data_IF_767972843080
#
_entry.id   IF_767972843080
#
_cell.length_a   1.000
_cell.length_b   1.000
_cell.length_c   1.000
_cell.angle_alpha   90.00
_cell.angle_beta   90.00
_cell.angle_gamma   90.00
#
_symmetry.space_group_name_H-M   'P 1'
#
loop_
_entity.id
_entity.type
_entity.pdbx_description
1 polymer ?
#
# COMPACT_ATOMS: atom_id res chain seq x y z
N UNK A 1 24.25 2.26 13.71
CA UNK A 1 23.72 1.33 14.46
C UNK A 1 23.38 0.25 13.32
N UNK A 2 24.58 -0.45 13.87
CA UNK A 2 24.64 -1.82 12.70
C UNK A 2 26.29 -1.26 12.28
N UNK A 3 26.56 -2.36 11.20
CA UNK A 3 27.83 -2.24 10.65
C UNK A 3 28.24 -1.39 9.36
N UNK A 4 26.61 -0.80 9.33
CA UNK A 4 26.80 0.48 7.97
C UNK A 4 26.41 2.16 8.56
N UNK A 5 27.40 2.96 8.57
CA UNK A 5 27.25 3.94 8.75
C UNK A 5 26.23 4.68 8.66
N UNK A 6 25.22 5.50 9.70
CA UNK A 6 24.50 6.64 8.85
C UNK A 6 24.68 8.04 8.98
N UNK A 7 24.40 8.84 8.40
CA UNK A 7 24.42 10.44 8.74
C UNK A 7 22.99 11.07 8.99
N UNK A 8 22.40 11.21 9.92
CA UNK A 8 21.33 12.03 10.15
C UNK A 8 21.24 13.61 9.80
N UNK A 9 20.85 13.94 8.91
CA UNK A 9 20.77 15.24 8.31
C UNK A 9 19.27 16.28 8.92
N UNK A 10 19.05 17.24 9.36
CA UNK A 10 18.00 17.90 9.99
C UNK A 10 18.13 19.47 9.53
N UNK A 11 19.31 20.14 8.23
CA UNK A 11 19.51 20.93 7.65
C UNK A 11 18.04 21.04 6.64
N UNK A 12 17.38 22.04 6.61
CA UNK A 12 15.98 22.18 5.39
C UNK A 12 16.52 21.88 4.29
N UNK A 13 17.76 22.67 3.69
CA UNK A 13 18.53 22.85 2.44
C UNK A 13 19.44 21.80 1.83
N UNK A 14 20.02 21.61 3.25
CA UNK A 14 20.79 20.10 2.48
C UNK A 14 19.89 18.77 2.55
N UNK A 15 18.77 18.96 2.89
CA UNK A 15 17.53 17.74 2.68
C UNK A 15 16.94 18.28 0.98
N UNK A 16 16.44 19.49 0.74
CA UNK A 16 16.02 19.31 -0.22
C UNK A 16 17.54 19.62 -1.36
N UNK A 17 18.55 19.04 -1.16
CA UNK A 17 19.50 18.80 -2.44
C UNK A 17 19.73 17.45 -2.36
N UNK A 18 19.17 16.76 -0.96
CA UNK A 18 19.80 15.33 -1.07
C UNK A 18 18.55 14.77 -2.04
N UNK A 19 17.33 15.44 -1.49
CA UNK A 19 15.83 14.90 -2.18
C UNK A 19 15.91 15.06 -3.95
N UNK A 20 16.66 16.09 -4.36
CA UNK A 20 16.53 16.45 -5.87
C UNK A 20 17.59 15.93 -6.72
N UNK A 21 19.20 15.67 -5.74
CA UNK A 21 20.00 14.74 -6.53
C UNK A 21 20.18 13.24 -6.18
N UNK A 22 18.58 12.32 -6.67
CA UNK A 22 18.59 10.97 -7.00
C UNK A 22 20.13 10.33 -7.44
N UNK A 23 21.11 10.28 -7.96
CA UNK A 23 21.76 10.23 -9.14
C UNK A 23 22.94 10.09 -7.94
N UNK A 24 23.11 10.85 -6.76
CA UNK A 24 24.48 11.18 -5.89
C UNK A 24 23.63 10.44 -4.77
N UNK A 25 22.67 10.50 -4.44
CA UNK A 25 21.70 10.46 -3.08
C UNK A 25 20.95 8.89 -3.50
N UNK A 26 20.97 7.82 -3.76
CA UNK A 26 20.09 6.76 -4.30
C UNK A 26 19.52 6.62 -3.08
N UNK A 27 18.49 6.12 -3.01
CA UNK A 27 17.56 5.22 -2.07
C UNK A 27 18.00 4.11 -1.21
N UNK A 28 17.92 4.42 -0.04
CA UNK A 28 18.83 3.60 1.21
C UNK A 28 18.06 1.85 0.86
N UNK A 29 18.83 1.22 0.53
CA UNK A 29 18.76 -0.09 0.34
C UNK A 29 17.73 -1.13 2.02
N UNK A 30 16.91 -1.19 1.89
CA UNK A 30 15.89 -1.62 3.51
C UNK A 30 16.11 -3.36 3.11
N UNK A 31 16.25 -3.58 4.52
CA UNK A 31 16.24 -4.85 5.19
C UNK A 31 15.10 -5.79 3.58
N UNK A 32 15.85 -6.89 3.84
CA UNK A 32 15.35 -7.75 2.87
C UNK A 32 13.99 -8.25 2.76
N UNK A 33 13.21 -8.54 4.21
CA UNK A 33 11.86 -9.10 4.44
C UNK A 33 10.99 -7.53 4.02
N UNK A 34 11.46 -6.51 4.43
CA UNK A 34 10.36 -5.51 3.70
C UNK A 34 10.26 -5.42 2.23
N UNK A 35 10.73 -6.13 1.29
CA UNK A 35 10.58 -6.69 0.13
C UNK A 35 8.85 -7.17 -0.45
N UNK A 36 8.50 -7.78 1.21
CA UNK A 36 7.71 -9.01 1.38
C UNK A 36 6.42 -7.89 1.34
N UNK A 37 6.65 -6.65 1.77
CA UNK A 37 5.24 -5.68 2.11
C UNK A 37 5.37 -4.81 1.07
N UNK A 38 6.47 -4.08 0.24
CA UNK A 38 6.59 -3.62 -0.83
C UNK A 38 7.89 -3.51 -1.60
N UNK A 39 7.41 -4.05 -3.34
CA UNK A 39 8.60 -4.04 -4.32
C UNK A 39 8.09 -2.78 -4.84
N UNK A 40 8.80 -2.79 -6.17
CA UNK A 40 8.37 -1.82 -6.97
C UNK A 40 9.08 -0.49 -6.57
N UNK A 41 7.80 0.51 -7.17
CA UNK A 41 8.82 1.84 -6.87
C UNK A 41 9.35 2.37 -5.63
N UNK A 42 8.56 1.74 -4.66
CA UNK A 42 9.22 2.21 -3.38
C UNK A 42 10.93 1.85 -3.35
N UNK A 43 11.32 0.39 -3.74
CA UNK A 43 12.79 0.70 -3.75
C UNK A 43 13.59 0.30 -5.10
N UNK A 44 13.21 0.23 -5.87
CA UNK A 44 13.65 0.20 -7.62
C UNK A 44 14.03 1.77 -7.72
N UNK A 45 15.17 1.67 -8.46
CA UNK A 45 16.37 3.17 -8.95
C UNK A 45 16.31 3.43 -10.08
N UNK A 46 16.69 4.19 -11.08
CA UNK A 46 17.07 4.38 -12.07
C UNK A 46 16.11 3.75 -13.22
N UNK A 47 16.44 3.12 -14.21
CA UNK A 47 15.85 3.13 -15.31
C UNK A 47 14.25 2.19 -14.98
N UNK A 48 14.50 1.07 -13.75
CA UNK A 48 13.33 0.59 -13.80
C UNK A 48 12.31 1.41 -12.90
N UNK A 49 12.98 2.32 -12.18
CA UNK A 49 12.19 2.90 -11.55
C UNK A 49 11.35 4.07 -12.38
N UNK A 50 11.55 4.77 -13.23
CA UNK A 50 11.37 5.24 -14.19
C UNK A 50 9.99 4.40 -15.41
N UNK A 51 10.73 3.36 -15.45
CA UNK A 51 9.89 2.75 -16.03
C UNK A 51 8.36 1.90 -15.86
N UNK A 52 8.59 2.01 -14.24
CA UNK A 52 6.97 2.14 -13.57
C UNK A 52 6.69 3.08 -12.98
N UNK A 53 7.28 4.21 -13.34
CA UNK A 53 6.93 5.24 -12.89
C UNK A 53 5.66 5.31 -14.38
N UNK A 54 6.18 5.80 -15.30
CA UNK A 54 5.69 6.14 -16.38
C UNK A 54 4.74 4.95 -16.71
N UNK A 55 4.89 3.78 -16.83
CA UNK A 55 3.32 2.76 -16.25
C UNK A 55 2.22 3.84 -15.52
N UNK A 56 2.56 3.42 -14.57
CA UNK A 56 1.44 4.43 -13.77
C UNK A 56 0.91 5.86 -13.81
N UNK A 57 1.53 6.64 -14.15
CA UNK A 57 1.20 7.65 -13.90
C UNK A 57 0.04 8.04 -14.91
N UNK A 58 -0.03 7.75 -15.70
CA UNK A 58 -1.69 7.90 -16.74
C UNK A 58 -2.72 7.80 -15.82
N UNK A 59 -2.64 7.28 -14.70
CA UNK A 59 -3.63 6.62 -13.75
C UNK A 59 -3.96 8.36 -13.16
N UNK A 60 -3.05 8.24 -12.50
CA UNK A 60 -2.84 9.91 -11.82
C UNK A 60 -3.25 11.28 -12.83
N UNK A 61 -3.62 11.40 -13.71
CA UNK A 61 -4.15 12.36 -14.11
C UNK A 61 -5.50 12.82 -13.97
N UNK A 62 -5.28 14.22 -13.80
CA UNK A 62 -6.67 14.76 -13.02
C UNK A 62 -8.09 14.13 -13.56
N UNK A 63 -7.72 14.36 -15.08
CA UNK A 63 -9.63 13.67 -15.81
C UNK A 63 -9.27 12.12 -15.14
N UNK A 64 -8.92 11.31 -15.07
CA UNK A 64 -9.12 10.05 -14.46
C UNK A 64 -8.89 10.13 -12.87
N UNK A 65 -8.60 11.21 -12.48
CA UNK A 65 -8.88 11.46 -10.82
C UNK A 65 -10.13 11.59 -10.87
N UNK A 66 -10.55 12.51 -11.76
CA UNK A 66 -12.22 12.50 -11.32
C UNK A 66 -13.05 12.05 -11.54
N UNK A 67 -13.10 10.42 -12.15
CA UNK A 67 -13.96 9.73 -12.35
C UNK A 67 -13.56 8.91 -11.53
N UNK A 68 -12.82 8.93 -10.25
CA UNK A 68 -12.59 8.11 -9.12
C UNK A 68 -13.44 8.67 -7.80
N UNK A 69 -13.61 10.21 -8.37
CA UNK A 69 -14.68 11.02 -6.66
C UNK A 69 -15.68 10.17 -6.68
N UNK A 70 -16.87 9.54 -7.47
CA UNK A 70 -18.27 8.59 -7.11
C UNK A 70 -17.64 7.90 -5.70
N UNK A 71 -16.83 7.03 -6.04
CA UNK A 71 -16.25 6.07 -5.22
C UNK A 71 -15.89 6.15 -3.70
N UNK A 72 -14.78 7.69 -4.32
CA UNK A 72 -14.65 8.11 -3.33
C UNK A 72 -15.66 8.92 -2.04
N UNK A 73 -16.83 9.53 -2.43
CA UNK A 73 -17.78 10.12 -1.96
C UNK A 73 -18.63 9.13 -1.43
N UNK A 74 -18.93 7.95 -1.90
CA UNK A 74 -19.41 6.95 -1.56
C UNK A 74 -18.77 6.03 -0.11
N UNK A 75 -17.42 5.98 0.11
CA UNK A 75 -17.13 5.43 0.79
C UNK A 75 -16.85 6.20 1.65
N UNK A 76 -16.88 7.67 2.23
CA UNK A 76 -16.97 9.25 3.14
C UNK A 76 -18.46 8.58 3.45
N UNK A 77 -19.25 9.09 2.63
CA UNK A 77 -20.78 8.75 3.19
C UNK A 77 -21.16 7.42 4.13
N UNK A 78 -20.82 6.37 3.95
CA UNK A 78 -21.00 4.66 4.88
C UNK A 78 -20.31 5.49 5.48
N UNK A 79 -18.95 5.86 6.06
CA UNK A 79 -18.95 6.43 7.67
C UNK A 79 -19.36 6.82 8.57
N UNK A 80 -19.79 8.05 7.46
CA UNK A 80 -20.57 9.25 8.18
C UNK A 80 -21.90 8.14 8.56
N UNK A 81 -22.75 7.70 7.72
CA UNK A 81 -23.83 6.73 8.55
C UNK A 81 -23.41 5.76 9.11
N UNK A 82 -22.66 4.91 9.19
CA UNK A 82 -22.03 4.61 10.24
C UNK A 82 -21.93 4.95 11.59
N UNK A 83 -21.67 6.12 11.71
CA UNK A 83 -21.67 7.42 12.66
C UNK A 83 -23.05 7.33 13.46
N UNK A 84 -23.81 7.90 12.41
CA UNK A 84 -25.06 8.20 12.37
C UNK A 84 -25.98 7.22 13.24
N UNK A 85 -25.33 5.95 13.03
CA UNK A 85 -25.96 4.97 13.60
C UNK A 85 -25.86 4.62 15.23
N UNK A 86 -24.52 4.96 15.33
CA UNK A 86 -23.98 4.93 16.70
C UNK A 86 -24.30 5.75 18.02
N UNK A 87 -25.27 7.28 17.23
CA UNK A 87 -25.49 7.92 17.61
C UNK A 87 -26.64 7.62 18.30
N UNK A 88 -26.57 8.10 20.41
CA UNK A 88 -27.93 7.99 21.11
C UNK A 88 -28.90 9.01 20.36
N UNK A 89 -30.12 9.31 20.60
CA UNK A 89 -31.30 10.03 20.53
C UNK A 89 -31.30 10.72 21.00
N UNK A 90 -30.74 11.22 22.35
CA UNK A 90 -30.21 12.58 22.93
C UNK A 90 -28.59 12.26 23.03
N UNK A 91 -28.27 13.12 23.01
CA UNK A 91 -27.02 13.31 24.10
C UNK A 91 -25.46 13.30 22.96
N UNK A 92 -24.57 12.92 23.68
CA UNK A 92 -23.04 13.08 22.25
C UNK A 92 -22.74 11.18 23.42
N UNK A 93 -21.54 10.69 21.91
CA UNK A 93 -21.18 9.57 21.75
C UNK A 93 -20.09 9.78 22.02
N UNK A 94 -18.50 9.51 22.62
CA UNK A 94 -17.66 9.00 22.10
C UNK A 94 -17.17 7.99 21.36
N UNK A 95 -15.97 8.13 20.33
CA UNK A 95 -15.82 6.89 19.24
C UNK A 95 -14.25 7.38 18.68
N UNK A 96 -13.63 6.25 18.71
CA UNK A 96 -12.44 5.61 18.05
C UNK A 96 -12.47 6.19 16.81
N UNK A 97 -12.23 7.31 15.84
CA UNK A 97 -12.25 7.28 14.44
C UNK A 97 -11.23 6.57 13.79
N UNK A 98 -10.28 6.26 14.76
CA UNK A 98 -8.30 5.24 13.73
C UNK A 98 -9.21 4.62 13.15
N UNK A 99 -10.17 3.23 13.27
CA UNK A 99 -10.16 2.10 12.62
C UNK A 99 -11.07 2.54 11.15
N UNK A 100 -12.37 3.52 11.86
CA UNK A 100 -12.90 4.37 10.48
C UNK A 100 -11.90 5.12 9.12
N UNK A 101 -11.08 5.62 9.92
CA UNK A 101 -10.26 6.26 8.70
C UNK A 101 -9.52 5.39 8.30
N UNK A 102 -8.69 4.38 9.05
CA UNK A 102 -7.98 3.09 8.37
C UNK A 102 -8.86 2.09 7.48
N UNK A 103 -10.17 2.36 7.69
CA UNK A 103 -11.28 1.57 6.05
C UNK A 103 -11.36 2.51 5.82
N UNK A 104 -11.69 3.21 5.74
CA UNK A 104 -11.41 4.37 4.76
C UNK A 104 -10.77 4.37 3.72
N UNK A 105 -9.57 4.59 4.27
CA UNK A 105 -8.48 4.40 2.69
C UNK A 105 -8.31 3.54 2.16
N UNK A 106 -8.22 1.88 2.51
CA UNK A 106 -8.70 0.94 2.20
C UNK A 106 -10.13 0.64 1.28
N UNK A 107 -11.10 0.99 1.43
CA UNK A 107 -12.31 1.21 0.78
C UNK A 107 -12.19 2.29 -0.67
N UNK A 108 -11.33 3.53 -0.29
CA UNK A 108 -11.18 4.71 -1.61
C UNK A 108 -11.08 3.64 -2.17
N UNK A 109 -9.08 2.82 -2.21
CA UNK A 109 -8.55 2.33 -2.83
C UNK A 109 -8.84 0.82 -3.72
N UNK A 110 -9.79 -0.04 -2.70
CA UNK A 110 -10.25 -0.55 -3.71
C UNK A 110 -11.19 -0.54 -4.22
N UNK A 111 -11.93 0.63 -4.10
CA UNK A 111 -13.24 0.98 -4.72
C UNK A 111 -12.47 1.18 -6.35
N UNK A 112 -11.57 2.45 -6.06
CA UNK A 112 -11.13 2.97 -7.75
C UNK A 112 -9.63 2.05 -7.79
N UNK A 113 -9.50 1.38 -7.22
CA UNK A 113 -8.28 0.69 -8.16
C UNK A 113 -8.40 -1.01 -8.40
N UNK A 114 -9.94 -1.44 -8.28
CA UNK A 114 -10.21 -2.68 -8.33
C UNK A 114 -11.43 -2.80 -8.85
N UNK A 115 -12.24 -1.40 -8.29
CA UNK A 115 -13.52 -1.43 -8.91
C UNK A 115 -14.52 -2.64 -8.34
N UNK A 116 -14.91 -3.69 -9.52
CA UNK A 116 -16.29 -4.53 -8.90
C UNK A 116 -15.12 -5.91 -8.70
N UNK A 117 -13.96 -5.52 -7.81
CA UNK A 117 -13.31 -6.46 -7.10
C UNK A 117 -13.01 -5.64 -5.90
N UNK A 118 -13.66 -5.21 -5.42
CA UNK A 118 -13.41 -4.20 -4.18
C UNK A 118 -13.31 -4.92 -2.85
N UNK A 119 -13.79 -5.90 -3.17
CA UNK A 119 -13.72 -7.18 -1.93
C UNK A 119 -12.50 -8.25 -1.56
N UNK A 120 -11.98 -8.06 -2.74
CA UNK A 120 -10.85 -8.58 -3.33
C UNK A 120 -9.97 -7.80 -3.07
N UNK A 121 -9.77 -6.46 -3.28
CA UNK A 121 -9.18 -5.24 -2.59
C UNK A 121 -9.01 -4.83 -1.14
N UNK A 122 -10.35 -5.06 -0.63
CA UNK A 122 -10.68 -5.14 1.48
C UNK A 122 -9.36 -6.23 1.71
N UNK A 123 -9.75 -7.61 1.22
CA UNK A 123 -8.85 -8.80 1.88
C UNK A 123 -6.98 -8.39 1.70
N UNK A 124 -6.95 -7.70 0.41
CA UNK A 124 -5.22 -7.65 0.26
C UNK A 124 -5.01 -6.43 1.15
N UNK A 125 -5.86 -5.31 1.49
CA UNK A 125 -5.62 -4.53 2.87
C UNK A 125 -5.35 -5.08 4.18
N UNK A 126 -6.27 -5.89 4.43
CA UNK A 126 -6.43 -6.67 5.74
C UNK A 126 -4.93 -7.31 5.80
N UNK A 127 -4.51 -8.46 4.54
CA UNK A 127 -3.29 -8.89 4.82
C UNK A 127 -1.96 -7.85 4.50
N UNK A 128 -2.18 -6.73 4.05
CA UNK A 128 -0.98 -5.74 4.15
C UNK A 128 -0.90 -5.04 5.23
N UNK A 129 -1.97 -5.01 6.19
CA UNK A 129 -2.00 -4.64 7.40
C UNK A 129 -0.94 -5.34 8.63
N UNK A 130 -1.46 -6.77 8.47
CA UNK A 130 -0.70 -7.67 9.16
C UNK A 130 0.47 -7.99 8.76
N UNK A 131 1.04 -7.66 7.59
CA UNK A 131 2.34 -7.55 6.87
C UNK A 131 3.03 -6.16 7.47
N UNK A 132 2.33 -5.25 8.13
CA UNK A 132 2.70 -3.83 8.44
C UNK A 132 3.47 -4.43 9.97
N UNK A 133 2.43 -5.13 10.80
CA UNK A 133 2.71 -5.07 12.15
C UNK A 133 3.95 -6.18 12.34
N UNK A 134 3.98 -7.29 11.32
CA UNK A 134 5.04 -8.37 11.72
C UNK A 134 6.63 -7.52 11.90
N UNK A 135 6.55 -6.74 10.10
CA UNK A 135 7.56 -5.86 9.74
C UNK A 135 8.10 -5.18 11.20
N UNK A 136 7.35 -4.31 11.65
CA UNK A 136 7.17 -3.06 12.51
C UNK A 136 8.19 -3.57 14.14
N UNK A 137 7.59 -5.34 14.27
CA UNK A 137 8.38 -6.16 15.68
C UNK A 137 9.66 -6.27 15.13
N UNK A 138 10.20 -6.59 13.52
CA UNK A 138 11.39 -6.93 13.18
C UNK A 138 12.63 -5.56 12.73
N UNK A 139 11.65 -5.08 12.53
CA UNK A 139 12.58 -3.50 11.85
C UNK A 139 13.04 -2.83 13.19
N UNK A 140 12.72 -2.58 14.66
CA UNK A 140 13.51 -2.17 15.63
C UNK A 140 14.52 -3.27 16.08
N UNK A 141 14.71 -4.75 15.63
CA UNK A 141 15.57 -5.40 16.03
C UNK A 141 17.03 -4.83 14.91
N UNK A 142 18.16 -5.20 15.37
CA UNK A 142 19.55 -4.79 14.03
C UNK A 142 18.95 -6.13 13.56
N UNK A 143 19.45 -6.24 12.02
CA UNK A 143 19.25 -7.10 10.67
C UNK A 143 20.44 -8.10 11.04
N UNK A 144 20.76 -9.38 11.39
CA UNK A 144 21.66 -10.20 11.33
C UNK A 144 21.36 -10.72 9.82
N UNK A 145 22.67 -10.69 9.32
CA UNK A 145 22.46 -11.18 7.65
C UNK A 145 22.25 -12.55 7.82
N UNK A 146 21.04 -13.15 6.48
CA UNK A 146 20.82 -14.31 6.75
C UNK A 146 19.71 -14.95 7.41
N UNK A 147 19.16 -14.23 8.70
CA UNK A 147 17.53 -14.01 9.24
C UNK A 147 16.84 -14.70 8.93
N UNK A 148 16.84 -14.15 7.15
CA UNK A 148 15.38 -13.87 6.76
C UNK A 148 15.27 -15.00 6.39
N UNK A 149 16.39 -16.37 6.01
CA UNK A 149 15.95 -17.72 5.69
C UNK A 149 15.55 -18.66 6.91
N UNK A 150 16.34 -18.17 8.02
CA UNK A 150 15.37 -18.97 9.11
C UNK A 150 14.07 -19.17 9.43
N UNK A 151 13.57 -20.66 9.82
CA UNK A 151 11.92 -20.78 9.64
C UNK A 151 11.12 -20.20 10.68
N UNK A 152 11.57 -19.09 11.40
CA UNK A 152 10.65 -18.27 12.48
C UNK A 152 9.41 -17.80 12.05
N UNK A 153 8.39 -18.07 13.30
CA UNK A 153 7.18 -17.91 13.27
C UNK A 153 6.41 -16.42 12.38
N UNK A 154 7.45 -15.48 12.39
CA UNK A 154 6.91 -14.61 11.96
C UNK A 154 7.24 -14.59 10.40
N UNK A 155 8.86 -15.25 10.11
CA UNK A 155 9.06 -15.25 8.39
C UNK A 155 8.11 -16.34 7.77
N UNK A 156 7.51 -17.34 8.13
CA UNK A 156 7.02 -18.30 7.89
C UNK A 156 5.72 -17.56 7.27
N UNK A 157 5.24 -16.47 8.29
CA UNK A 157 3.42 -15.68 8.63
C UNK A 157 3.62 -14.78 6.90
N UNK A 158 5.20 -14.05 7.14
CA UNK A 158 5.38 -13.31 5.56
C UNK A 158 4.99 -13.73 4.77
N UNK A 159 5.52 -14.96 4.56
CA UNK A 159 5.73 -15.37 2.99
C UNK A 159 4.30 -16.36 2.51
N UNK A 160 3.65 -16.36 3.75
CA UNK A 160 2.12 -16.86 3.54
C UNK A 160 1.26 -15.39 2.80
N UNK A 161 1.64 -14.58 3.55
CA UNK A 161 0.93 -13.06 3.28
C UNK A 161 1.12 -13.01 2.29
N UNK A 162 2.51 -13.10 1.24
CA UNK A 162 3.19 -12.27 0.13
C UNK A 162 2.31 -13.31 -0.43
N UNK A 163 2.47 -14.46 -0.33
CA UNK A 163 1.94 -15.72 -1.79
C UNK A 163 -0.04 -15.64 -1.93
N UNK A 164 -0.49 -15.40 -0.38
CA UNK A 164 -2.12 -14.92 -0.80
C UNK A 164 -2.23 -13.53 -1.21
N UNK A 165 -1.47 -13.17 -1.50
CA UNK A 165 -1.64 -11.58 -1.98
C UNK A 165 -1.42 -11.49 -3.99
N UNK A 166 -0.26 -12.37 -3.66
CA UNK A 166 0.09 -13.03 -5.20
C UNK A 166 -0.88 -13.48 -6.11
N UNK A 167 -1.75 -14.47 -5.01
CA UNK A 167 -2.81 -15.22 -5.29
C UNK A 167 -4.16 -14.71 -6.26
N UNK A 168 -4.39 -13.89 -4.78
CA UNK A 168 -5.23 -12.94 -5.63
C UNK A 168 -5.21 -11.97 -6.56
N UNK A 169 -4.26 -11.41 -6.63
CA UNK A 169 -3.51 -10.20 -7.45
C UNK A 169 -3.97 -11.17 -9.22
N UNK A 170 -3.09 -12.44 -9.29
CA UNK A 170 -2.88 -13.21 -10.14
C UNK A 170 -4.59 -13.90 -10.97
N UNK A 171 -5.52 -13.53 -9.34
CA UNK A 171 -6.64 -14.55 -10.12
C UNK A 171 -6.91 -13.08 -10.83
N UNK A 172 -7.28 -11.62 -10.35
CA UNK A 172 -7.74 -10.52 -10.48
C UNK A 172 -7.16 -9.97 -11.97
N UNK A 173 -5.98 -10.64 -12.17
CA UNK A 173 -5.70 -9.74 -13.73
C UNK A 173 -6.20 -10.93 -14.74
N UNK A 174 -6.10 -12.00 -14.33
CA UNK A 174 -7.02 -13.27 -15.36
C UNK A 174 -8.40 -12.51 -15.65
N UNK A 175 -8.80 -12.59 -14.43
CA UNK A 175 -10.47 -12.19 -14.56
C UNK A 175 -10.68 -10.87 -15.84
N UNK A 176 -9.85 -9.98 -15.32
CA UNK A 176 -9.87 -8.62 -16.26
C UNK A 176 -9.50 -9.05 -17.62
N UNK A 177 -8.54 -9.87 -18.08
CA UNK A 177 -7.71 -10.10 -18.89
C UNK A 177 -9.19 -11.23 -20.11
N UNK A 178 -9.41 -12.02 -19.04
CA UNK A 178 -10.73 -12.29 -19.88
C UNK A 178 -12.07 -11.43 -20.18
N UNK A 179 -12.44 -10.43 -19.38
CA UNK A 179 -13.77 -9.71 -19.50
C UNK A 179 -13.11 -8.94 -20.55
N UNK A 180 -11.77 -8.58 -20.68
CA UNK A 180 -11.39 -7.50 -22.69
C UNK A 180 -11.52 -8.62 -22.91
N UNK A 181 -11.44 -9.43 -23.39
CA UNK A 181 -11.27 -10.88 -24.52
C UNK A 181 -12.46 -10.69 -24.72
N UNK A 182 -13.90 -11.01 -23.81
CA UNK A 182 -15.04 -11.25 -23.98
C UNK A 182 -15.94 -10.19 -24.30
N UNK A 183 -15.03 -8.52 -24.68
CA UNK A 183 -16.10 -7.50 -24.70
C UNK A 183 -16.57 -7.09 -23.71
N UNK A 184 -16.93 -7.33 -22.77
CA UNK A 184 -17.38 -7.16 -20.91
C UNK A 184 -17.18 -5.98 -20.69
N UNK A 185 -15.62 -5.48 -20.61
CA UNK A 185 -14.98 -4.31 -20.00
C UNK A 185 -14.71 -4.08 -20.92
N UNK A 186 -15.30 -2.33 -21.64
CA UNK A 186 -14.87 -1.16 -22.09
C UNK A 186 -13.34 -0.63 -21.39
N UNK A 187 -12.38 -0.38 -22.08
CA UNK A 187 -11.23 0.76 -21.52
C UNK A 187 -12.03 1.80 -22.00
N UNK A 188 -11.53 2.55 -20.92
CA UNK A 188 -11.65 4.01 -20.57
C UNK A 188 -10.82 5.10 -20.81
#
# INVERSE_FOLDING_TARGET
>A
MGPTPRVIIMDPDMIRDILFDNKTFPKPKGQPLMKLLVAGLAFEVGDQWAKHRKIMNPAFNPLKLKTMLPAMYLSCLEIVRAWETLMPPKGSCEVDVWPYLANLSADVISRTAFGSSYEEGKRIFDLQKEQVQLISQISLSNYIPGWRFLPTKINKRMKEIDLEIRVILRDLISTREKKLKDGTMKTY
#
